data_IF_945365034753
#
_entry.id   IF_945365034753
#
_cell.length_a   1.000
_cell.length_b   1.000
_cell.length_c   1.000
_cell.angle_alpha   90.00
_cell.angle_beta   90.00
_cell.angle_gamma   90.00
#
_symmetry.space_group_name_H-M   'P 1'
#
loop_
_entity.id
_entity.type
_entity.pdbx_description
1 polymer ?
#
# COMPACT_ATOMS: atom_id res chain seq x y z
N UNK A 1 2.26 12.67 -8.24
CA UNK A 1 2.55 11.05 -8.70
C UNK A 1 3.59 10.33 -7.52
N UNK A 2 3.03 9.50 -7.41
CA UNK A 2 3.98 8.67 -5.99
C UNK A 2 5.15 7.69 -7.08
N UNK A 3 6.08 7.58 -5.77
CA UNK A 3 7.50 6.93 -6.82
C UNK A 3 6.96 5.17 -7.29
N UNK A 4 7.87 4.99 -8.36
CA UNK A 4 6.79 3.66 -8.79
C UNK A 4 8.26 3.12 -9.89
N UNK A 5 8.40 1.35 -9.87
CA UNK A 5 9.22 0.75 -10.85
C UNK A 5 8.42 -0.29 -11.29
N UNK A 6 8.82 -0.57 -12.52
CA UNK A 6 8.15 -1.28 -13.51
C UNK A 6 9.17 -2.32 -14.17
N UNK A 7 8.85 -3.58 -14.04
CA UNK A 7 9.22 -4.79 -14.86
C UNK A 7 8.29 -5.10 -15.85
N UNK A 8 8.73 -5.13 -17.17
CA UNK A 8 7.80 -5.41 -18.16
C UNK A 8 8.14 -6.88 -18.66
N UNK A 9 7.46 -7.45 -19.34
CA UNK A 9 7.10 -8.69 -20.19
C UNK A 9 6.60 -8.25 -21.53
N UNK A 10 7.59 -8.04 -22.50
CA UNK A 10 6.95 -8.11 -23.70
C UNK A 10 5.89 -9.02 -24.37
N UNK A 11 5.94 -10.02 -23.85
CA UNK A 11 4.93 -11.22 -24.79
C UNK A 11 3.33 -10.89 -23.74
N UNK A 12 3.27 -10.09 -22.98
CA UNK A 12 1.54 -10.30 -21.95
C UNK A 12 1.77 -8.34 -22.42
N UNK A 13 0.29 -8.54 -22.38
CA UNK A 13 -0.67 -7.15 -22.11
C UNK A 13 -1.21 -6.69 -20.75
N UNK A 14 -1.19 -8.04 -19.69
CA UNK A 14 -1.67 -8.25 -18.63
C UNK A 14 -0.83 -7.43 -17.43
N UNK A 15 -1.07 -6.70 -16.52
CA UNK A 15 -0.70 -6.03 -14.99
C UNK A 15 -0.88 -6.53 -13.95
N UNK A 16 0.13 -6.57 -13.51
CA UNK A 16 -0.17 -7.21 -11.70
C UNK A 16 0.46 -5.73 -10.83
N UNK A 17 -0.52 -4.67 -10.00
CA UNK A 17 0.20 -4.17 -9.39
C UNK A 17 0.43 -4.45 -7.88
N UNK A 18 1.49 -4.37 -7.28
CA UNK A 18 1.69 -4.41 -6.24
C UNK A 18 2.05 -3.50 -5.34
N UNK A 19 1.30 -3.76 -3.87
CA UNK A 19 0.74 -2.37 -2.82
C UNK A 19 1.14 -3.41 -1.71
N UNK A 20 2.24 -2.74 -0.91
CA UNK A 20 2.85 -2.89 0.23
C UNK A 20 1.94 -1.98 1.88
N UNK A 21 2.49 -2.90 2.54
CA UNK A 21 1.76 -2.35 4.04
C UNK A 21 2.22 -1.01 4.88
N UNK A 22 1.61 -0.56 5.60
CA UNK A 22 2.42 0.67 6.18
C UNK A 22 3.86 0.19 6.79
N UNK A 23 4.75 1.06 6.73
CA UNK A 23 6.00 1.03 7.45
C UNK A 23 6.71 0.17 6.05
N UNK A 24 6.63 -0.27 5.24
CA UNK A 24 7.01 -1.08 4.49
C UNK A 24 7.48 -0.02 2.53
N UNK A 25 7.79 -0.54 1.77
CA UNK A 25 8.83 -0.25 0.33
C UNK A 25 8.02 -1.21 -0.31
N UNK A 26 8.41 -0.84 -1.39
CA UNK A 26 8.34 -1.74 -3.11
C UNK A 26 8.86 -3.07 -2.75
N UNK A 27 10.33 -3.00 -2.19
CA UNK A 27 11.50 -3.46 -2.01
C UNK A 27 11.00 -5.06 -1.14
N UNK A 28 9.80 -4.88 -0.24
CA UNK A 28 9.12 -6.52 -0.10
C UNK A 28 8.99 -7.23 -1.08
N UNK A 29 9.20 -7.02 -2.46
CA UNK A 29 8.34 -7.79 -3.18
C UNK A 29 9.25 -8.59 -4.20
N UNK A 30 10.49 -8.28 -3.63
CA UNK A 30 11.43 -8.86 -4.18
C UNK A 30 11.58 -9.78 -5.01
N UNK A 31 10.97 -11.30 -3.99
CA UNK A 31 11.15 -12.89 -4.44
C UNK A 31 9.98 -13.02 -5.22
N UNK A 32 8.88 -11.83 -5.36
CA UNK A 32 7.49 -12.11 -6.14
C UNK A 32 8.14 -11.72 -8.28
N UNK A 33 8.74 -10.69 -8.08
CA UNK A 33 8.83 -10.07 -9.21
C UNK A 33 9.15 -10.94 -10.62
N UNK A 34 10.49 -11.62 -10.20
CA UNK A 34 11.13 -12.81 -11.18
C UNK A 34 9.43 -14.18 -11.57
N UNK A 35 8.71 -14.33 -10.98
CA UNK A 35 7.91 -14.64 -10.65
C UNK A 35 6.74 -14.97 -11.88
N UNK A 36 6.37 -13.59 -11.70
CA UNK A 36 5.33 -12.69 -12.12
C UNK A 36 5.60 -11.96 -12.96
N UNK A 37 6.75 -11.76 -13.58
CA UNK A 37 6.78 -11.25 -14.49
C UNK A 37 7.45 -12.29 -15.89
N UNK A 38 7.14 -13.35 -15.82
CA UNK A 38 6.76 -14.19 -16.91
C UNK A 38 5.47 -14.35 -17.08
N UNK A 39 4.84 -14.08 -17.06
CA UNK A 39 3.24 -13.51 -17.19
C UNK A 39 2.66 -12.58 -17.15
N UNK A 40 3.15 -11.45 -16.33
CA UNK A 40 2.72 -10.01 -16.27
C UNK A 40 3.63 -8.83 -16.73
N UNK A 41 3.17 -7.84 -17.08
CA UNK A 41 4.09 -6.52 -16.58
C UNK A 41 3.82 -6.40 -15.15
N UNK A 42 4.66 -6.28 -14.68
CA UNK A 42 4.90 -5.74 -12.80
C UNK A 42 5.02 -4.56 -12.61
N UNK A 43 3.92 -3.92 -11.75
CA UNK A 43 4.17 -2.61 -11.17
C UNK A 43 4.22 -2.36 -9.92
N UNK A 44 5.51 -1.89 -9.01
CA UNK A 44 5.69 -1.73 -7.98
C UNK A 44 5.49 -0.53 -7.48
N UNK A 45 4.76 -0.21 -6.30
CA UNK A 45 4.78 0.87 -6.23
C UNK A 45 5.08 1.54 -4.61
N UNK A 46 6.10 2.35 -4.55
CA UNK A 46 6.09 3.25 -3.17
C UNK A 46 4.63 4.18 -2.71
N UNK A 47 3.99 3.75 -1.61
CA UNK A 47 2.81 4.76 -1.05
C UNK A 47 3.38 6.11 -0.92
N UNK A 48 2.59 6.91 -0.86
CA UNK A 48 2.94 8.29 -0.41
C UNK A 48 3.57 8.05 1.57
N UNK A 49 4.55 8.76 1.33
CA UNK A 49 5.50 8.39 2.46
C UNK A 49 6.08 7.82 3.02
N UNK A 50 6.48 6.30 1.95
CA UNK A 50 6.72 5.60 1.99
C UNK A 50 8.00 5.16 0.83
N UNK A 51 8.78 4.70 1.04
CA UNK A 51 10.33 4.01 -0.11
C UNK A 51 10.71 5.69 -0.41
N UNK A 52 10.77 5.14 -2.10
CA UNK A 52 11.51 6.35 -2.71
C UNK A 52 10.42 7.68 -2.55
N UNK A 53 8.75 7.96 -2.02
CA UNK A 53 8.40 8.81 -1.91
C UNK A 53 7.98 9.89 -0.42
N UNK A 54 8.87 9.31 0.27
CA UNK A 54 9.39 10.48 1.12
C UNK A 54 9.41 11.27 1.23
N UNK A 55 10.60 12.10 -0.02
CA UNK A 55 11.06 13.20 -0.24
C UNK A 55 9.39 13.92 -0.79
N UNK A 56 8.92 13.34 -1.24
CA UNK A 56 7.57 14.26 -2.06
C UNK A 56 7.14 15.12 -0.16
N UNK A 57 6.54 14.22 0.52
CA UNK A 57 6.38 15.20 1.75
C UNK A 57 6.50 15.98 2.60
N UNK A 58 7.45 16.54 2.11
CA UNK A 58 7.60 18.41 2.69
C UNK A 58 6.32 19.15 2.17
N UNK A 59 5.68 18.97 0.43
CA UNK A 59 4.56 19.52 0.68
C UNK A 59 3.13 19.05 1.02
N UNK A 60 3.91 17.82 1.56
CA UNK A 60 2.04 17.33 1.85
C UNK A 60 1.82 17.05 3.27
N UNK A 61 2.33 18.24 3.79
CA UNK A 61 1.27 18.31 5.43
C UNK A 61 0.36 19.09 5.04
N UNK A 62 -0.45 19.40 4.23
CA UNK A 62 -1.83 20.51 4.04
C UNK A 62 -2.70 19.55 3.30
N UNK A 63 -2.16 17.77 3.30
CA UNK A 63 -2.81 16.75 2.33
C UNK A 63 -3.51 15.51 3.24
N UNK A 64 -5.15 16.01 3.63
CA UNK A 64 -5.32 14.55 3.96
C UNK A 64 -5.14 13.13 3.61
N UNK A 65 -4.59 12.46 4.68
CA UNK A 65 -4.13 10.88 4.52
C UNK A 65 -5.37 10.26 4.45
N UNK A 66 -6.51 10.43 3.41
CA UNK A 66 -7.65 9.38 3.88
C UNK A 66 -7.05 8.16 2.78
N UNK A 67 -7.74 6.81 2.67
CA UNK A 67 -7.73 6.17 1.97
C UNK A 67 -8.05 6.50 0.32
N UNK A 68 -8.99 6.80 0.10
CA UNK A 68 -9.66 7.44 -1.14
C UNK A 68 -8.08 8.47 -1.41
N UNK A 69 -7.69 9.08 -1.09
CA UNK A 69 -6.52 10.04 -1.56
C UNK A 69 -5.32 8.89 -2.32
N UNK A 70 -4.96 7.90 -1.01
CA UNK A 70 -4.31 7.16 -1.51
C UNK A 70 -4.14 6.07 -2.31
N UNK A 71 -5.48 5.90 -2.89
CA UNK A 71 -6.13 4.79 -3.75
C UNK A 71 -6.25 5.82 -5.16
N UNK A 72 -5.98 6.82 -4.91
CA UNK A 72 -5.96 8.22 -6.26
C UNK A 72 -4.72 8.18 -6.79
N UNK A 73 -3.67 8.17 -5.59
CA UNK A 73 -2.22 8.24 -6.06
C UNK A 73 -2.05 6.94 -6.58
N UNK A 74 -2.44 5.74 -6.45
CA UNK A 74 -2.77 4.72 -7.27
C UNK A 74 -3.20 4.86 -8.93
N UNK A 75 -4.13 5.84 -8.70
CA UNK A 75 -4.70 5.46 -10.00
C UNK A 75 -4.33 6.75 -10.92
N UNK A 76 -3.57 7.44 -10.35
CA UNK A 76 -2.47 8.71 -10.97
C UNK A 76 -1.67 7.93 -11.66
N UNK A 77 -0.80 6.96 -10.93
CA UNK A 77 0.38 6.30 -11.40
C UNK A 77 0.18 5.87 -12.75
N UNK A 78 -1.57 4.55 -12.82
CA UNK A 78 -2.15 3.82 -13.76
C UNK A 78 -2.59 4.64 -14.58
N UNK A 79 -3.07 5.66 -14.97
CA UNK A 79 -3.60 6.65 -15.58
C UNK A 79 -1.85 7.28 -16.87
N UNK A 80 -0.96 7.57 -15.64
CA UNK A 80 0.54 7.73 -16.59
C UNK A 80 0.80 6.95 -17.28
N UNK A 81 0.81 5.72 -17.14
CA UNK A 81 1.30 4.24 -17.68
C UNK A 81 0.45 3.88 -18.80
N UNK A 82 -0.47 4.68 -18.62
CA UNK A 82 -2.47 4.00 -19.66
C UNK A 82 -2.42 2.40 -19.09
N UNK A 83 -2.12 2.17 -18.17
CA UNK A 83 -2.31 0.99 -17.66
C UNK A 83 -3.92 1.12 -17.82
N UNK A 84 -4.86 0.70 -18.35
CA UNK A 84 -6.72 0.38 -18.24
C UNK A 84 -7.00 -0.23 -17.20
N UNK A 85 -6.41 -1.30 -17.13
CA UNK A 85 -6.68 -2.25 -15.90
C UNK A 85 -5.77 -3.07 -14.93
N UNK A 86 -5.80 -3.62 -13.83
CA UNK A 86 -5.15 -4.19 -13.49
C UNK A 86 -4.91 -5.10 -12.65
N UNK A 87 -4.35 -6.12 -12.57
CA UNK A 87 -4.31 -7.36 -11.29
C UNK A 87 -3.58 -6.62 -9.87
N UNK A 88 -3.86 -6.91 -9.08
CA UNK A 88 -3.78 -6.51 -7.56
C UNK A 88 -3.65 -7.09 -6.76
N UNK A 89 -2.06 -7.16 -5.49
CA UNK A 89 -1.79 -8.05 -4.94
C UNK A 89 -1.23 -6.86 -3.53
N UNK A 90 -1.76 -6.96 -2.60
CA UNK A 90 -2.11 -6.49 -1.96
C UNK A 90 -1.65 -6.63 -0.27
N UNK A 91 -0.55 -6.20 0.25
CA UNK A 91 -1.02 -6.76 2.22
C UNK A 91 -0.85 -5.80 2.99
N UNK A 92 -1.48 -6.09 4.27
CA UNK A 92 -2.61 -5.49 5.48
C UNK A 92 -2.68 -3.90 5.39
N UNK A 93 -2.20 -2.71 5.22
CA UNK A 93 -2.45 -1.61 4.22
C UNK A 93 -3.04 -1.16 3.29
N UNK A 94 -2.36 -2.11 1.62
CA UNK A 94 -2.28 -2.17 0.69
C UNK A 94 -3.45 -3.32 0.41
N UNK A 95 -3.96 -3.74 1.25
CA UNK A 95 -5.38 -4.29 0.79
C UNK A 95 -6.57 -3.53 1.08
N UNK A 96 -6.52 -2.47 2.12
CA UNK A 96 -7.80 -1.53 2.29
C UNK A 96 -7.78 -0.42 0.95
N UNK A 97 -6.52 -0.12 0.42
CA UNK A 97 -6.74 0.44 -0.35
C UNK A 97 -6.47 0.24 -1.68
N UNK A 98 -6.12 -0.73 -2.19
CA UNK A 98 -6.52 -1.64 -3.52
C UNK A 98 -7.94 -2.54 -3.47
N UNK A 99 -9.18 -2.56 -2.01
CA UNK A 99 -10.40 -2.03 -1.94
C UNK A 99 -10.87 -1.29 -2.26
N UNK A 100 -10.45 -0.01 -1.48
CA UNK A 100 -11.08 1.11 -1.88
C UNK A 100 -10.61 2.18 -3.47
N UNK A 101 -9.95 1.32 -4.18
CA UNK A 101 -9.71 1.65 -5.78
C UNK A 101 -10.96 0.67 -6.48
N UNK A 102 -11.24 -0.80 -5.84
CA UNK A 102 -11.99 -1.15 -6.59
C UNK A 102 -13.74 -0.79 -6.10
N UNK A 103 -13.92 0.10 -4.87
CA UNK A 103 -15.48 0.20 -4.31
C UNK A 103 -15.29 1.75 -5.49
N UNK A 104 -14.20 2.81 -5.70
CA UNK A 104 -14.14 3.60 -6.89
C UNK A 104 -14.30 3.75 -7.99
N UNK A 105 -13.50 2.25 -8.45
CA UNK A 105 -12.99 2.17 -9.76
C UNK A 105 -12.83 1.22 -10.27
N UNK A 106 -14.09 -0.04 -10.06
CA UNK A 106 -13.99 -1.06 -10.09
C UNK A 106 -13.53 -1.44 -11.50
N UNK A 107 -13.80 -0.66 -12.82
CA UNK A 107 -13.57 -1.39 -14.34
C UNK A 107 -12.11 -1.55 -14.66
N UNK A 108 -11.29 -0.30 -13.44
CA UNK A 108 -9.63 -0.19 -12.79
C UNK A 108 -8.94 -1.79 -12.47
N UNK A 109 -10.15 -2.57 -11.96
CA UNK A 109 -9.31 -3.62 -11.34
C UNK A 109 -9.71 -4.69 -11.91
N UNK A 110 -8.87 -5.95 -12.22
CA UNK A 110 -9.30 -7.11 -12.78
C UNK A 110 -9.40 -8.38 -11.77
N UNK A 111 -8.38 -8.21 -10.69
CA UNK A 111 -8.42 -9.29 -9.78
C UNK A 111 -7.88 -8.61 -8.41
N UNK A 112 -8.03 -9.21 -7.43
CA UNK A 112 -7.07 -8.59 -6.26
C UNK A 112 -7.02 -10.19 -5.32
N UNK A 113 -5.82 -9.76 -5.20
CA UNK A 113 -4.94 -11.11 -4.00
C UNK A 113 -4.76 -10.00 -2.74
N UNK A 114 -5.50 -9.89 -1.68
CA UNK A 114 -5.59 -9.46 -0.24
C UNK A 114 -4.44 -10.58 0.77
N UNK A 115 -3.08 -10.22 1.36
CA UNK A 115 -2.71 -10.50 2.25
C UNK A 115 -2.42 -9.70 3.66
N UNK A 116 -3.08 -10.34 4.55
CA UNK A 116 -3.36 -9.98 5.70
C UNK A 116 -4.24 -8.93 5.90
N UNK A 117 -5.74 -9.03 4.98
CA UNK A 117 -6.63 -8.50 5.11
C UNK A 117 -7.27 -8.15 5.98
N UNK A 118 -7.18 -6.70 6.18
CA UNK A 118 -8.50 -6.03 7.23
C UNK A 118 -9.61 -5.98 7.33
N UNK A 119 -10.53 -6.81 7.66
CA UNK A 119 -12.36 -6.59 7.03
C UNK A 119 -13.10 -5.49 7.96
N UNK A 120 -12.44 -6.19 9.35
CA UNK A 120 -13.23 -5.62 10.51
C UNK A 120 -12.13 -5.31 11.53
N UNK A 121 -12.08 -4.12 12.37
CA UNK A 121 -11.25 -3.77 13.43
C UNK A 121 -12.22 -4.44 14.75
N UNK A 122 -11.53 -4.94 15.69
CA UNK A 122 -11.87 -5.76 16.50
C UNK A 122 -11.55 -4.50 17.50
N UNK A 123 -12.60 -4.87 18.60
CA UNK A 123 -12.70 -3.78 20.02
C UNK A 123 -10.96 -3.44 20.59
N UNK A 124 -10.64 -4.57 20.35
CA UNK A 124 -9.28 -4.65 20.89
C UNK A 124 -7.91 -3.35 19.95
N UNK A 125 -8.27 -3.52 18.57
CA UNK A 125 -7.89 -2.83 17.64
C UNK A 125 -8.49 -1.35 17.20
N UNK A 126 -9.70 -1.37 18.15
CA UNK A 126 -10.26 -0.40 18.14
C UNK A 126 -9.48 0.71 19.24
N UNK A 127 -9.24 0.16 20.22
CA UNK A 127 -9.02 0.61 21.33
C UNK A 127 -7.03 1.44 21.33
N UNK A 128 -6.02 -0.08 20.12
CA UNK A 128 -4.87 1.00 19.93
C UNK A 128 -5.38 2.13 18.96
N UNK A 129 -6.32 2.45 17.89
CA UNK A 129 -6.71 3.41 17.36
C UNK A 129 -6.59 4.45 18.08
N UNK A 130 -7.21 4.34 19.07
CA UNK A 130 -7.52 5.29 20.45
C UNK A 130 -6.58 5.77 20.85
N UNK A 131 -5.72 4.94 21.43
CA UNK A 131 -4.21 5.08 22.20
C UNK A 131 -3.16 5.84 21.62
N UNK A 132 -3.17 5.25 20.00
CA UNK A 132 -2.46 5.76 19.20
C UNK A 132 -2.56 7.19 18.77
N UNK A 133 -4.00 7.36 18.51
CA UNK A 133 -4.42 8.93 18.21
C UNK A 133 -4.28 9.66 19.22
N UNK A 134 -4.12 9.31 20.34
CA UNK A 134 -4.27 10.28 21.57
C UNK A 134 -2.79 10.46 21.97
N UNK A 135 -1.45 10.04 21.99
CA UNK A 135 -0.42 9.57 22.38
C UNK A 135 0.70 10.35 20.65
N UNK A 136 -0.05 10.18 19.69
CA UNK A 136 0.94 10.92 18.44
C UNK A 136 1.43 12.37 18.85
N UNK A 137 0.22 12.83 19.61
CA UNK A 137 0.93 14.29 19.76
C UNK A 137 2.27 14.59 20.86
N UNK A 138 2.01 13.43 21.77
CA UNK A 138 2.99 13.60 23.05
C UNK A 138 4.32 12.06 22.63
N UNK A 139 4.44 11.62 21.90
CA UNK A 139 5.58 10.37 22.07
C UNK A 139 5.89 11.01 20.74
N UNK A 140 7.16 10.17 19.97
CA UNK A 140 7.24 10.33 19.06
C UNK A 140 7.50 9.50 18.22
N UNK A 141 7.18 9.22 16.99
CA UNK A 141 6.38 8.45 16.47
C UNK A 141 7.08 7.19 16.39
N UNK A 142 8.27 7.42 16.19
CA UNK A 142 9.27 5.48 16.26
C UNK A 142 9.07 4.68 17.71
N UNK A 143 8.73 5.59 18.63
CA UNK A 143 8.57 4.89 20.02
C UNK A 143 6.50 4.15 19.59
N UNK A 144 5.90 5.23 19.22
CA UNK A 144 4.51 4.67 19.37
C UNK A 144 4.48 3.65 18.04
N UNK A 145 5.19 3.58 17.18
CA UNK A 145 5.71 2.28 15.65
C UNK A 145 6.14 1.00 16.52
N UNK A 146 7.30 1.34 17.68
CA UNK A 146 7.77 0.10 18.25
C UNK A 146 7.01 -0.60 19.08
N UNK A 147 5.88 0.42 20.13
CA UNK A 147 5.15 -0.58 20.66
C UNK A 147 3.32 -1.16 20.48
N UNK A 148 3.33 -0.85 18.79
CA UNK A 148 2.54 -0.94 18.29
C UNK A 148 2.65 -2.31 17.76
N UNK A 149 4.26 -2.30 17.12
CA UNK A 149 4.72 -3.79 16.01
C UNK A 149 4.50 -4.18 17.69
N UNK A 150 5.34 -4.28 18.64
CA UNK A 150 5.20 -5.54 19.85
C UNK A 150 4.14 -5.80 20.30
N UNK A 151 2.86 -5.09 20.00
CA UNK A 151 1.55 -5.60 20.50
C UNK A 151 0.47 -6.25 19.32
N UNK A 152 0.98 -5.82 18.22
CA UNK A 152 0.60 -6.81 16.87
C UNK A 152 0.53 -7.57 16.51
N UNK A 153 2.49 -8.04 16.34
CA UNK A 153 3.38 -8.91 15.98
C UNK A 153 4.35 -9.25 17.15
N UNK A 154 3.87 -9.95 17.79
CA UNK A 154 4.82 -10.57 19.37
C UNK A 154 5.24 -11.50 18.74
N UNK A 155 6.97 -11.26 18.97
CA UNK A 155 8.08 -12.55 18.76
C UNK A 155 7.47 -13.65 19.51
N UNK A 156 7.30 -14.78 18.53
CA UNK A 156 6.62 -16.03 19.09
C UNK A 156 8.27 -16.62 19.16
N UNK A 157 9.22 -16.50 19.87
CA UNK A 157 10.21 -17.31 19.82
C UNK A 157 9.85 -19.00 20.23
#
# INVERSE_FOLDING_TARGET
MINYTIYENKDSNQWVTFVHGAGGSSSIWFKQIRDFQKEYNVLLLDLRGHGASQTKLKKAFKQKYTFSALANDILEVLDHLKIEKSHFVGISLGTILIRQLAEMYPERVQSMIMGGAILKMNFRSQILMVVGNTFKYVLPYLILYRFFAFVIMPNKN
#
